data_IF_743443805566
#
_entry.id   IF_743443805566
#
_cell.length_a   1.000
_cell.length_b   1.000
_cell.length_c   1.000
_cell.angle_alpha   90.00
_cell.angle_beta   90.00
_cell.angle_gamma   90.00
#
_symmetry.space_group_name_H-M   'P 1'
#
loop_
_entity.id
_entity.type
_entity.pdbx_description
1 polymer ?
#
# COMPACT_ATOMS: atom_id res chain seq x y z
N UNK A 1 27.41 19.70 36.68
CA UNK A 1 27.36 18.20 35.61
C UNK A 1 26.08 18.78 34.65
N UNK A 2 26.63 19.43 33.32
CA UNK A 2 25.78 20.16 32.44
C UNK A 2 26.32 18.60 31.02
N UNK A 3 25.69 17.50 31.23
CA UNK A 3 25.10 16.53 30.19
C UNK A 3 23.75 16.36 30.16
N UNK A 4 23.51 16.99 28.75
CA UNK A 4 22.74 15.93 27.61
C UNK A 4 21.37 16.34 27.57
N UNK A 5 20.91 17.63 28.13
CA UNK A 5 19.47 18.12 27.91
C UNK A 5 19.10 18.40 25.96
N UNK A 6 20.03 17.84 24.93
CA UNK A 6 20.45 17.97 23.67
C UNK A 6 20.57 16.06 23.59
N UNK A 7 20.62 15.54 24.20
CA UNK A 7 21.01 13.88 24.20
C UNK A 7 19.47 13.40 24.46
N UNK A 8 18.63 13.44 25.39
CA UNK A 8 17.35 13.98 25.41
C UNK A 8 16.46 14.15 24.21
N UNK A 9 16.83 15.04 23.92
CA UNK A 9 15.87 15.59 22.63
C UNK A 9 16.65 14.97 21.13
N UNK A 10 18.09 14.34 21.16
CA UNK A 10 18.36 13.51 20.30
C UNK A 10 17.56 12.27 20.68
N UNK A 11 17.91 11.92 21.71
CA UNK A 11 17.02 10.41 22.02
C UNK A 11 15.43 10.45 21.96
N UNK A 12 14.82 11.72 21.89
CA UNK A 12 13.09 11.46 21.48
C UNK A 12 13.23 12.08 19.74
N UNK A 13 14.01 12.74 19.26
CA UNK A 13 13.62 12.71 18.47
C UNK A 13 14.11 11.06 17.29
N UNK A 14 15.04 10.61 17.70
CA UNK A 14 15.36 9.27 17.28
C UNK A 14 14.13 7.89 17.20
N UNK A 15 13.80 7.82 19.06
CA UNK A 15 12.84 7.51 18.80
C UNK A 15 11.21 7.76 18.71
N UNK A 16 10.91 8.85 18.44
CA UNK A 16 10.00 9.58 16.78
C UNK A 16 10.23 9.02 15.91
N UNK A 17 11.43 9.27 15.01
CA UNK A 17 11.70 8.83 14.02
C UNK A 17 11.81 7.17 13.68
N UNK A 18 11.94 6.34 14.55
CA UNK A 18 12.17 5.35 14.69
C UNK A 18 10.68 4.61 14.19
N UNK A 19 9.54 5.40 15.17
CA UNK A 19 8.29 4.83 15.71
C UNK A 19 7.57 5.60 14.98
N UNK A 20 7.70 6.20 13.16
CA UNK A 20 7.57 6.74 12.09
C UNK A 20 7.33 6.23 11.28
N UNK A 21 8.89 5.41 11.05
CA UNK A 21 9.46 4.38 9.56
C UNK A 21 9.16 3.29 9.98
N UNK A 22 7.58 2.68 10.03
CA UNK A 22 6.92 1.40 10.15
C UNK A 22 6.81 1.30 8.65
N UNK A 23 7.81 0.99 7.81
CA UNK A 23 8.00 0.41 6.35
C UNK A 23 8.32 -1.13 7.09
N UNK A 24 6.93 -1.40 7.15
CA UNK A 24 7.13 -3.29 7.12
C UNK A 24 8.12 -3.62 6.03
N UNK A 25 8.63 -3.74 5.64
CA UNK A 25 9.49 -4.39 4.19
C UNK A 25 9.46 -5.80 4.37
N UNK A 26 8.01 -6.29 3.50
CA UNK A 26 7.74 -7.39 3.38
C UNK A 26 9.22 -8.02 2.62
N UNK A 27 10.00 -9.03 3.17
CA UNK A 27 11.13 -10.39 2.31
C UNK A 27 10.16 -10.67 1.30
N UNK A 28 10.53 -10.57 -0.20
CA UNK A 28 10.59 -11.10 -1.42
C UNK A 28 10.25 -12.59 -1.59
N UNK A 29 11.01 -13.17 -0.15
CA UNK A 29 11.54 -14.50 -0.17
C UNK A 29 10.10 -15.88 -0.43
N UNK A 30 9.21 -15.42 -0.47
CA UNK A 30 7.69 -16.09 -0.72
C UNK A 30 6.81 -15.37 -1.81
N UNK A 31 7.11 -14.72 -2.26
CA UNK A 31 6.70 -13.92 -3.61
C UNK A 31 6.37 -15.16 -5.26
N UNK A 32 6.95 -16.26 -4.84
CA UNK A 32 6.87 -17.00 -5.96
C UNK A 32 5.92 -18.38 -5.37
N UNK A 33 5.66 -18.23 -4.59
CA UNK A 33 4.39 -19.43 -3.75
C UNK A 33 3.30 -19.53 -4.61
N UNK A 34 3.30 -20.47 -5.23
CA UNK A 34 1.76 -20.68 -5.94
C UNK A 34 1.01 -20.93 -5.07
N UNK A 35 0.34 -19.90 -4.06
CA UNK A 35 -0.81 -19.91 -3.19
C UNK A 35 -2.03 -20.75 -3.93
N UNK A 36 -2.19 -21.12 -5.29
CA UNK A 36 -3.14 -21.39 -6.09
C UNK A 36 -3.27 -23.60 -5.56
N UNK A 37 -2.04 -23.35 -5.39
CA UNK A 37 -1.78 -25.09 -5.69
C UNK A 37 -1.98 -25.32 -3.79
N UNK A 38 -1.58 -24.78 -3.20
CA UNK A 38 -1.28 -24.63 -1.88
C UNK A 38 -2.85 -25.08 -1.01
N UNK A 39 -3.89 -23.79 -1.94
CA UNK A 39 -4.78 -23.91 -1.24
C UNK A 39 -6.21 -25.11 -2.09
N UNK A 40 -5.68 -25.95 -2.99
CA UNK A 40 -6.20 -27.50 -3.45
C UNK A 40 -6.12 -28.20 -3.06
N UNK A 41 -5.39 -27.88 -2.24
CA UNK A 41 -4.88 -29.09 -1.50
C UNK A 41 -5.13 -29.35 -0.07
N UNK A 42 -6.30 -29.84 0.36
CA UNK A 42 -6.86 -29.77 2.06
C UNK A 42 -6.20 -30.56 3.06
N UNK A 43 -5.32 -31.85 2.48
CA UNK A 43 -4.80 -32.26 3.11
C UNK A 43 -2.94 -31.17 3.80
N UNK A 44 -2.29 -30.39 2.98
CA UNK A 44 -1.51 -29.35 3.17
C UNK A 44 -1.75 -28.28 3.71
N UNK A 45 -3.33 -27.83 3.32
CA UNK A 45 -3.66 -26.36 3.90
C UNK A 45 -4.11 -27.04 5.37
N UNK A 46 -4.89 -28.05 5.83
CA UNK A 46 -4.90 -28.25 7.32
C UNK A 46 -4.02 -28.29 7.90
N UNK A 47 -2.41 -29.01 8.01
CA UNK A 47 -1.22 -29.00 8.37
C UNK A 47 -0.78 -27.81 8.58
N UNK A 48 -0.99 -26.67 7.57
CA UNK A 48 -0.53 -25.18 7.94
C UNK A 48 -2.06 -24.45 8.89
N UNK A 49 -2.68 -24.72 8.83
CA UNK A 49 -3.92 -24.18 9.41
C UNK A 49 -3.95 -24.85 11.26
N UNK A 50 -3.53 -26.13 11.27
CA UNK A 50 -3.60 -26.83 12.50
C UNK A 50 -2.15 -26.46 13.50
N UNK A 51 -1.25 -26.39 12.18
CA UNK A 51 -0.06 -25.41 12.73
C UNK A 51 -0.40 -24.02 13.44
N UNK A 52 -0.59 -23.02 12.89
CA UNK A 52 -1.21 -21.93 13.02
C UNK A 52 -2.46 -21.70 14.27
N UNK A 53 -3.45 -22.91 14.37
CA UNK A 53 -3.91 -22.71 15.47
C UNK A 53 -3.55 -23.51 16.78
N UNK A 54 -2.34 -23.92 17.15
CA UNK A 54 -1.81 -24.94 18.00
C UNK A 54 -2.30 -25.99 18.02
N UNK A 55 -3.09 -26.80 17.09
CA UNK A 55 -3.56 -27.97 17.10
C UNK A 55 -2.64 -29.43 16.19
N UNK A 56 -1.40 -28.80 15.88
CA UNK A 56 -0.80 -29.79 15.26
C UNK A 56 0.37 -29.55 14.97
N UNK A 57 1.31 -30.42 14.35
CA UNK A 57 2.71 -30.19 14.39
C UNK A 57 3.30 -29.46 12.99
N UNK A 58 3.79 -28.18 13.03
CA UNK A 58 4.06 -27.60 12.37
C UNK A 58 5.29 -28.12 11.09
N UNK A 59 5.42 -27.70 9.91
CA UNK A 59 6.23 -27.98 8.95
C UNK A 59 7.05 -26.92 9.00
N UNK A 60 8.46 -27.00 8.32
CA UNK A 60 9.27 -25.35 8.51
C UNK A 60 8.71 -24.31 8.07
N UNK A 61 8.28 -23.95 6.81
CA UNK A 61 7.90 -23.42 6.77
C UNK A 61 6.28 -22.51 7.23
N UNK A 62 5.99 -23.37 7.85
CA UNK A 62 4.58 -23.05 8.16
C UNK A 62 5.16 -22.72 9.55
N UNK A 63 6.02 -23.04 10.23
CA UNK A 63 6.22 -22.22 11.36
C UNK A 63 6.88 -21.24 11.52
N UNK A 64 7.92 -20.74 10.16
CA UNK A 64 8.22 -19.69 9.85
C UNK A 64 6.25 -18.44 9.89
N UNK A 65 5.91 -18.86 8.65
CA UNK A 65 4.72 -18.27 8.94
C UNK A 65 3.97 -18.04 10.75
N UNK A 66 3.98 -18.70 11.52
CA UNK A 66 3.69 -18.88 12.72
C UNK A 66 4.47 -17.38 13.40
N UNK A 67 5.34 -17.82 13.45
CA UNK A 67 6.41 -16.77 14.36
C UNK A 67 6.39 -15.51 13.74
N UNK A 68 5.94 -15.57 12.10
CA UNK A 68 5.83 -14.10 11.34
C UNK A 68 4.51 -13.38 11.97
N UNK A 69 3.13 -14.19 12.32
CA UNK A 69 2.25 -13.48 12.48
C UNK A 69 1.85 -13.90 14.36
N UNK A 70 3.05 -13.95 14.93
CA UNK A 70 2.36 -13.57 16.54
C UNK A 70 3.80 -13.57 17.32
N UNK A 71 3.94 -12.31 16.99
CA UNK A 71 5.12 -11.68 18.13
C UNK A 71 4.83 -11.15 19.31
N UNK A 72 4.17 -11.86 20.03
CA UNK A 72 3.29 -10.80 20.90
C UNK A 72 4.53 -10.53 22.26
N UNK A 73 6.09 -10.60 21.96
CA UNK A 73 6.87 -10.03 22.25
C UNK A 73 7.13 -8.45 22.00
N UNK A 74 6.65 -8.19 21.15
CA UNK A 74 7.08 -6.83 20.18
C UNK A 74 6.21 -6.19 20.79
N UNK A 75 5.12 -6.25 21.26
CA UNK A 75 3.91 -5.90 21.97
C UNK A 75 3.76 -5.71 23.17
N UNK A 76 4.81 -6.65 24.12
CA UNK A 76 4.86 -6.93 25.11
C UNK A 76 6.09 -6.22 26.09
N UNK A 77 6.78 -6.21 24.87
CA UNK A 77 8.35 -5.00 26.28
C UNK A 77 8.17 -4.00 25.75
N UNK A 78 7.25 -3.69 24.65
CA UNK A 78 6.93 -1.99 24.69
C UNK A 78 5.96 -0.64 25.70
N UNK A 79 5.08 -1.78 26.39
CA UNK A 79 4.13 -1.07 26.95
C UNK A 79 4.84 -1.67 28.55
N UNK A 80 5.77 -1.93 29.21
CA UNK A 80 5.70 -1.98 30.52
C UNK A 80 6.85 -0.88 31.02
N UNK A 81 7.36 -0.07 30.59
CA UNK A 81 8.16 1.02 30.95
C UNK A 81 7.81 2.08 30.37
N UNK A 82 7.61 3.65 31.45
CA UNK A 82 7.97 4.76 30.92
C UNK A 82 6.47 5.55 30.90
N UNK A 83 5.30 5.25 31.31
CA UNK A 83 3.97 6.29 30.59
C UNK A 83 3.41 6.94 31.69
N UNK A 84 4.13 6.52 33.27
CA UNK A 84 3.58 7.18 34.21
C UNK A 84 3.92 8.38 34.51
N UNK A 85 5.74 8.57 34.90
CA UNK A 85 6.73 9.36 35.69
C UNK A 85 7.12 10.45 34.29
N UNK A 86 7.07 10.00 33.28
CA UNK A 86 7.18 11.09 32.03
C UNK A 86 6.40 12.11 31.92
N UNK A 87 4.78 11.78 31.57
CA UNK A 87 3.88 12.47 31.63
C UNK A 87 3.44 13.66 32.65
N UNK A 88 3.70 13.09 34.31
CA UNK A 88 3.74 14.12 34.64
C UNK A 88 4.41 15.15 34.95
N UNK A 89 5.80 15.24 34.71
CA UNK A 89 6.59 15.77 34.37
C UNK A 89 6.49 16.92 33.00
N UNK A 90 5.86 16.24 32.06
CA UNK A 90 5.25 17.02 30.69
C UNK A 90 4.54 17.83 31.09
N UNK A 91 3.47 17.52 32.00
CA UNK A 91 2.08 18.22 32.26
C UNK A 91 2.72 19.17 32.91
N UNK A 92 3.63 19.71 34.10
CA UNK A 92 3.87 20.67 34.55
C UNK A 92 4.61 21.61 34.13
N UNK A 93 5.48 21.25 32.61
CA UNK A 93 6.36 22.37 31.49
C UNK A 93 5.19 22.92 31.26
N UNK A 94 4.16 22.23 30.39
CA UNK A 94 3.47 22.48 29.58
C UNK A 94 2.42 23.53 29.94
N UNK A 95 2.06 24.10 31.26
CA UNK A 95 0.84 25.00 31.83
C UNK A 95 2.14 26.26 31.75
N UNK A 96 3.45 26.41 31.59
CA UNK A 96 4.07 27.41 32.23
C UNK A 96 4.79 28.05 30.81
N UNK A 97 4.91 27.65 29.17
CA UNK A 97 5.33 28.04 28.31
C UNK A 97 4.69 28.27 26.91
N UNK A 98 3.17 29.03 27.10
CA UNK A 98 2.11 28.80 25.31
C UNK A 98 2.79 29.04 24.55
N UNK A 99 4.22 29.81 24.18
CA UNK A 99 4.94 29.43 23.16
C UNK A 99 5.51 28.25 22.66
N UNK A 100 5.85 27.59 23.64
CA UNK A 100 6.47 25.94 23.11
C UNK A 100 5.46 25.44 22.40
N UNK A 101 4.14 24.79 23.07
CA UNK A 101 3.00 24.46 22.55
C UNK A 101 2.38 24.63 21.34
N UNK A 102 2.41 26.16 20.94
CA UNK A 102 2.28 26.10 19.63
C UNK A 102 3.21 26.30 18.55
N UNK A 103 4.40 26.24 19.07
CA UNK A 103 5.30 25.95 17.61
C UNK A 103 6.17 24.51 17.12
N UNK A 104 5.70 24.02 18.61
CA UNK A 104 5.20 22.54 18.66
C UNK A 104 4.10 21.95 17.42
N UNK A 105 3.02 22.43 17.92
CA UNK A 105 1.93 21.92 17.26
C UNK A 105 2.10 22.68 15.45
N UNK A 106 2.75 23.18 15.30
CA UNK A 106 2.82 23.40 13.48
C UNK A 106 4.23 23.16 13.32
N UNK A 107 5.13 22.28 14.04
CA UNK A 107 5.93 21.39 13.12
C UNK A 107 5.43 20.04 13.04
N UNK A 108 4.56 19.71 13.72
CA UNK A 108 4.08 18.43 13.58
C UNK A 108 3.05 18.39 12.49
N UNK A 109 2.19 19.42 12.65
CA UNK A 109 1.64 19.73 11.00
C UNK A 109 1.96 19.62 9.88
N UNK A 110 3.64 20.25 9.56
CA UNK A 110 4.17 20.30 8.48
C UNK A 110 4.52 18.80 8.64
N UNK A 111 5.54 17.68 9.27
CA UNK A 111 6.02 16.50 9.61
C UNK A 111 4.56 15.16 9.00
N UNK A 112 3.76 15.52 8.94
CA UNK A 112 2.90 14.31 8.57
C UNK A 112 2.91 14.27 7.11
N UNK A 113 3.36 14.76 6.42
CA UNK A 113 3.12 14.85 4.40
C UNK A 113 4.22 13.92 4.09
N UNK A 114 3.32 12.33 5.08
CA UNK A 114 4.69 11.00 4.15
C UNK A 114 4.21 10.67 2.78
N UNK A 115 4.42 10.70 1.81
CA UNK A 115 4.25 10.17 0.51
C UNK A 115 3.45 8.76 0.95
N UNK A 116 2.55 8.50 1.17
CA UNK A 116 1.33 7.29 1.05
C UNK A 116 1.81 6.57 -0.50
N UNK A 117 2.13 5.88 -0.27
CA UNK A 117 2.10 5.14 -2.12
C UNK A 117 1.04 4.36 -2.27
N UNK A 118 0.03 3.78 -3.70
CA UNK A 118 -0.55 2.98 -2.93
C UNK A 118 -0.27 1.97 -2.90
N UNK A 119 -1.25 0.47 -2.52
CA UNK A 119 -1.14 -0.46 -1.81
C UNK A 119 -0.39 -1.31 -2.85
N UNK A 120 0.85 -1.96 -2.65
CA UNK A 120 1.79 -2.65 -3.98
C UNK A 120 1.08 -4.06 -3.60
N UNK A 121 0.15 -4.79 -2.66
CA UNK A 121 -0.44 -5.87 -2.82
C UNK A 121 -0.83 -6.73 -4.15
N UNK A 122 -1.40 -5.75 -5.10
CA UNK A 122 -1.83 -6.03 -6.43
C UNK A 122 -0.51 -5.94 -7.68
N UNK A 123 0.77 -5.80 -7.15
CA UNK A 123 1.74 -5.66 -8.29
C UNK A 123 2.29 -6.34 -8.70
N UNK A 124 2.03 -8.11 -8.10
CA UNK A 124 2.09 -9.25 -8.68
C UNK A 124 1.04 -9.70 -9.94
N UNK A 125 -0.05 -9.07 -10.23
CA UNK A 125 -0.85 -9.81 -11.05
C UNK A 125 -0.34 -9.37 -12.11
N UNK A 126 -0.56 -10.67 -13.21
CA UNK A 126 0.04 -10.49 -14.85
C UNK A 126 -1.26 -10.09 -15.60
N UNK A 127 -1.45 -9.39 -16.21
CA UNK A 127 -2.10 -8.47 -16.94
C UNK A 127 -2.29 -9.00 -18.13
N UNK A 128 -0.91 -9.23 -19.25
CA UNK A 128 -1.59 -10.44 -19.94
C UNK A 128 -2.50 -11.75 -19.75
N UNK A 129 -2.22 -12.16 -18.94
CA UNK A 129 -3.53 -13.39 -18.08
C UNK A 129 -4.68 -12.63 -17.76
N UNK A 130 -4.93 -11.86 -17.76
CA UNK A 130 -5.59 -11.10 -17.24
C UNK A 130 -6.73 -10.40 -18.94
N UNK A 131 -6.10 -9.85 -20.13
CA UNK A 131 -6.37 -9.67 -21.19
C UNK A 131 -6.49 -10.68 -22.02
N UNK A 132 -5.84 -11.46 -22.17
CA UNK A 132 -6.28 -12.84 -22.77
C UNK A 132 -7.76 -13.62 -22.31
N UNK A 133 -8.09 -13.38 -20.77
CA UNK A 133 -8.96 -14.39 -20.44
C UNK A 133 -10.16 -12.85 -20.80
N UNK A 134 -11.14 -12.61 -21.76
CA UNK A 134 -12.14 -12.26 -22.71
C UNK A 134 -13.43 -11.90 -20.89
N UNK A 135 -13.35 -13.08 -20.20
CA UNK A 135 -14.52 -13.30 -19.37
C UNK A 135 -13.95 -12.61 -17.87
N UNK A 136 -12.62 -12.40 -17.72
CA UNK A 136 -11.95 -11.98 -16.88
C UNK A 136 -12.07 -10.44 -16.79
N UNK A 137 -11.24 -10.31 -17.88
CA UNK A 137 -10.85 -8.50 -18.69
C UNK A 137 -12.20 -7.82 -18.67
N UNK A 138 -13.47 -8.60 -18.68
CA UNK A 138 -14.97 -7.88 -18.81
C UNK A 138 -15.27 -7.41 -17.82
N UNK A 139 -14.99 -8.52 -16.39
CA UNK A 139 -15.42 -7.98 -15.22
C UNK A 139 -14.26 -7.11 -14.74
N UNK A 140 -13.56 -6.98 -15.08
CA UNK A 140 -12.35 -6.03 -14.87
C UNK A 140 -13.25 -4.49 -15.32
N UNK A 141 -13.30 -4.20 -16.68
CA UNK A 141 -14.19 -3.55 -17.06
C UNK A 141 -15.18 -2.83 -17.00
N UNK A 142 -15.95 -3.71 -16.21
CA UNK A 142 -17.74 -3.69 -16.35
C UNK A 142 -17.76 -3.41 -14.87
N UNK A 143 -16.75 -3.18 -13.73
CA UNK A 143 -16.71 -3.25 -12.19
C UNK A 143 -16.21 -1.41 -12.49
N UNK A 144 -14.78 -0.89 -13.35
CA UNK A 144 -14.31 0.58 -14.01
C UNK A 144 -15.65 1.14 -14.45
N UNK A 145 -16.45 0.47 -15.06
CA UNK A 145 -17.35 1.16 -15.85
C UNK A 145 -19.00 1.22 -14.93
N UNK A 146 -18.66 0.61 -13.86
CA UNK A 146 -20.13 0.90 -12.87
C UNK A 146 -21.29 -0.27 -13.02
N UNK A 147 -21.09 -1.61 -13.98
CA UNK A 147 -21.99 -2.29 -14.73
C UNK A 147 -21.65 -3.96 -14.25
N UNK A 148 -21.13 -3.37 -13.34
CA UNK A 148 -20.83 -5.34 -12.27
C UNK A 148 -20.10 -5.07 -11.31
N UNK A 149 -20.23 -6.25 -10.59
CA UNK A 149 -19.16 -6.73 -9.36
C UNK A 149 -18.23 -6.53 -9.26
N UNK A 150 -17.21 -5.88 -8.65
CA UNK A 150 -15.84 -5.67 -8.19
C UNK A 150 -14.83 -6.57 -7.78
N UNK A 151 -14.57 -7.02 -7.85
CA UNK A 151 -13.02 -8.30 -7.80
C UNK A 151 -12.19 -6.84 -6.40
N UNK A 152 -11.29 -7.45 -5.41
CA UNK A 152 -11.07 -6.87 -4.58
C UNK A 152 -10.08 -5.44 -5.66
N UNK A 153 -9.17 -6.11 -5.74
CA UNK A 153 -8.12 -5.58 -6.82
C UNK A 153 -8.67 -4.74 -8.11
N UNK A 154 -9.53 -4.98 -8.72
CA UNK A 154 -10.43 -3.93 -9.35
C UNK A 154 -11.04 -3.10 -8.82
N UNK A 155 -11.44 -3.09 -7.35
CA UNK A 155 -12.27 -2.38 -7.15
C UNK A 155 -11.09 -1.44 -6.33
N UNK A 156 -9.72 -1.90 -6.13
CA UNK A 156 -8.47 -0.56 -5.31
C UNK A 156 -8.72 0.25 -6.53
N UNK A 157 -8.23 -0.45 -7.43
CA UNK A 157 -7.71 0.08 -9.32
C UNK A 157 -8.69 1.67 -9.33
N UNK A 158 -10.34 1.03 -9.56
CA UNK A 158 -11.49 2.00 -9.35
C UNK A 158 -11.18 3.37 -8.98
N UNK A 159 -10.76 2.97 -7.30
CA UNK A 159 -10.59 4.12 -6.19
C UNK A 159 -9.08 4.36 -6.78
N UNK A 160 -8.26 4.45 -7.29
CA UNK A 160 -7.07 5.17 -7.34
C UNK A 160 -7.03 5.99 -8.81
N UNK A 161 -7.84 5.50 -10.04
CA UNK A 161 -7.43 5.92 -10.79
C UNK A 161 -7.65 7.47 -11.15
N UNK A 162 -8.70 8.29 -10.21
CA UNK A 162 -9.05 9.27 -10.48
C UNK A 162 -7.96 10.33 -9.99
N UNK A 163 -7.46 9.92 -8.31
CA UNK A 163 -6.13 10.54 -7.91
C UNK A 163 -4.85 10.41 -8.60
N UNK A 164 -4.21 9.21 -9.64
CA UNK A 164 -3.67 9.03 -10.28
C UNK A 164 -3.56 9.55 -11.63
N UNK A 165 -5.06 9.82 -11.62
CA UNK A 165 -4.65 10.95 -13.55
C UNK A 165 -4.28 12.13 -13.05
N UNK A 166 -4.85 12.23 -11.11
CA UNK A 166 -4.78 14.08 -11.41
C UNK A 166 -3.31 14.23 -10.71
N UNK A 167 -2.94 13.52 -9.96
CA UNK A 167 -1.77 13.66 -9.38
C UNK A 167 -0.39 13.06 -10.32
N UNK A 168 0.09 12.70 -11.21
CA UNK A 168 0.82 12.15 -12.25
C UNK A 168 1.53 10.46 -11.70
N UNK A 169 0.24 10.06 -10.84
CA UNK A 169 0.77 8.40 -10.45
C UNK A 169 1.66 8.54 -9.51
N UNK A 170 1.81 10.11 -8.70
CA UNK A 170 2.77 10.49 -7.99
C UNK A 170 3.15 8.96 -6.84
N UNK A 171 2.25 8.54 -6.78
CA UNK A 171 1.59 7.37 -5.57
C UNK A 171 2.43 6.03 -5.58
N UNK A 172 2.34 5.76 -7.60
CA UNK A 172 2.25 4.55 -7.81
C UNK A 172 3.99 4.06 -7.74
N UNK A 173 3.83 2.44 -7.93
CA UNK A 173 5.13 2.01 -7.97
C UNK A 173 5.62 2.17 -9.52
N UNK A 174 6.87 1.58 -9.83
CA UNK A 174 7.69 1.44 -11.22
C UNK A 174 6.60 0.04 -11.80
N UNK A 175 5.82 -0.68 -11.16
CA UNK A 175 5.11 -1.98 -12.30
C UNK A 175 3.82 -1.51 -12.03
N UNK A 176 3.33 -0.17 -11.25
CA UNK A 176 1.58 0.01 -11.87
C UNK A 176 2.10 1.50 -12.78
N UNK A 177 2.82 1.55 -12.98
CA UNK A 177 3.20 2.39 -13.84
C UNK A 177 3.28 1.88 -15.11
N UNK A 178 4.36 0.68 -15.50
CA UNK A 178 4.65 -0.57 -16.61
C UNK A 178 3.47 -0.83 -16.78
N UNK A 179 2.33 -1.09 -15.43
CA UNK A 179 1.26 -1.65 -16.16
C UNK A 179 -0.19 -1.11 -16.47
N UNK A 180 0.14 0.44 -16.23
CA UNK A 180 -0.91 1.13 -16.89
C UNK A 180 -0.69 1.82 -18.03
N UNK A 181 0.77 1.50 -18.81
CA UNK A 181 1.31 1.64 -19.99
C UNK A 181 0.75 0.92 -21.07
N UNK A 182 0.98 -0.40 -20.53
CA UNK A 182 0.36 -2.04 -20.86
C UNK A 182 -0.98 -1.72 -21.20
N UNK A 183 -1.82 -1.08 -20.35
CA UNK A 183 -3.74 -1.47 -20.44
C UNK A 183 -3.82 -0.28 -21.10
N UNK A 184 -3.40 0.92 -20.71
CA UNK A 184 -3.59 2.06 -22.32
C UNK A 184 -3.33 1.51 -23.37
N UNK A 185 -2.11 1.02 -23.81
CA UNK A 185 -1.94 1.01 -25.02
C UNK A 185 -3.08 -0.68 -25.69
N UNK A 186 -3.01 -1.37 -24.93
CA UNK A 186 -3.87 -2.57 -25.31
C UNK A 186 -5.37 -2.46 -25.08
N UNK A 187 -6.27 -0.89 -24.70
CA UNK A 187 -7.57 -1.09 -24.73
C UNK A 187 -7.54 0.47 -26.16
N UNK A 188 -6.84 1.20 -26.20
CA UNK A 188 -6.92 1.89 -27.69
C UNK A 188 -6.58 1.02 -28.72
N UNK A 189 -5.90 0.22 -28.59
CA UNK A 189 -5.27 -0.66 -30.06
C UNK A 189 -6.41 -2.04 -30.27
N UNK A 190 -6.64 -2.61 -29.36
CA UNK A 190 -7.60 -3.89 -29.32
C UNK A 190 -9.21 -3.88 -28.93
N UNK A 191 -9.50 -2.98 -28.17
CA UNK A 191 -10.80 -2.44 -27.36
C UNK A 191 -11.08 -0.61 -27.72
N UNK A 192 -10.67 -0.58 -28.58
CA UNK A 192 -11.34 0.76 -29.13
C UNK A 192 -12.54 1.45 -28.35
N UNK A 193 -13.79 0.43 -28.27
CA UNK A 193 -15.04 0.77 -28.03
C UNK A 193 -15.26 0.99 -26.39
N UNK A 194 -14.12 0.38 -25.56
CA UNK A 194 -14.03 -0.20 -24.30
C UNK A 194 -13.27 0.95 -23.83
N UNK A 195 -12.28 1.58 -24.45
CA UNK A 195 -11.62 2.64 -24.25
C UNK A 195 -12.05 4.19 -24.24
N UNK A 196 -13.32 3.80 -25.14
CA UNK A 196 -13.99 5.30 -25.32
C UNK A 196 -14.87 5.10 -23.95
N UNK A 197 -15.17 4.07 -23.52
CA UNK A 197 -16.35 4.32 -22.76
C UNK A 197 -15.65 4.42 -21.14
N UNK A 198 -14.00 3.95 -21.06
CA UNK A 198 -13.52 4.24 -19.56
C UNK A 198 -13.43 5.62 -19.87
N UNK A 199 -12.74 6.70 -21.00
CA UNK A 199 -11.98 7.65 -21.30
C UNK A 199 -13.02 8.59 -20.93
N UNK A 200 -14.75 8.89 -21.42
CA UNK A 200 -15.69 9.30 -21.08
C UNK A 200 -16.29 9.07 -19.61
N UNK A 201 -15.61 8.29 -19.08
CA UNK A 201 -16.08 8.24 -17.23
C UNK A 201 -14.99 8.89 -16.75
N UNK A 202 -13.44 8.26 -17.27
CA UNK A 202 -12.69 9.21 -16.20
C UNK A 202 -11.84 10.82 -16.64
N UNK A 203 -11.98 10.60 -18.08
CA UNK A 203 -11.71 12.22 -18.69
C UNK A 203 -12.05 12.67 -19.72
N UNK A 204 -13.62 13.09 -19.55
CA UNK A 204 -14.72 12.84 -19.85
C UNK A 204 -14.70 14.73 -21.12
N UNK A 205 -13.21 15.24 -20.32
CA UNK A 205 -13.15 16.99 -21.00
C UNK A 205 -12.16 16.62 -21.43
N UNK A 206 -10.89 15.39 -21.96
CA UNK A 206 -10.16 15.51 -22.72
C UNK A 206 -8.97 15.83 -22.08
N UNK A 207 -8.88 16.38 -20.99
CA UNK A 207 -7.74 16.93 -20.09
C UNK A 207 -6.36 16.05 -19.97
N UNK A 208 -6.51 15.31 -19.22
CA UNK A 208 -5.49 14.01 -18.91
C UNK A 208 -5.18 13.41 -20.76
N UNK A 209 -5.34 13.38 -21.21
CA UNK A 209 -5.48 12.62 -22.95
C UNK A 209 -4.52 13.94 -23.48
N UNK A 210 -4.93 15.37 -22.90
CA UNK A 210 -3.70 16.40 -23.65
C UNK A 210 -2.29 16.03 -22.51
N UNK A 211 -3.07 16.43 -21.52
CA UNK A 211 -1.74 16.04 -20.48
C UNK A 211 -0.35 15.34 -20.64
N UNK A 212 -0.96 13.80 -21.57
CA UNK A 212 -0.12 12.60 -21.46
C UNK A 212 0.07 12.68 -23.05
N UNK A 213 -0.55 13.32 -23.82
CA UNK A 213 -0.76 12.99 -25.58
C UNK A 213 1.16 12.85 -25.54
N UNK A 214 1.96 13.69 -25.29
CA UNK A 214 3.56 13.13 -25.88
C UNK A 214 3.90 11.67 -25.69
N UNK A 215 3.79 11.43 -24.34
CA UNK A 215 3.80 10.58 -23.41
C UNK A 215 3.48 9.19 -23.88
N UNK A 216 2.42 9.05 -24.34
CA UNK A 216 1.10 7.96 -25.55
C UNK A 216 1.78 8.17 -26.49
N UNK A 217 2.02 9.14 -27.64
CA UNK A 217 2.43 9.40 -28.92
C UNK A 217 4.01 8.64 -28.58
N UNK A 218 4.87 8.73 -27.62
CA UNK A 218 5.81 7.59 -27.61
C UNK A 218 5.82 6.44 -27.76
N UNK A 219 4.47 5.99 -27.12
CA UNK A 219 3.91 4.56 -26.77
C UNK A 219 3.75 3.82 -28.00
N UNK A 220 3.38 4.44 -28.77
CA UNK A 220 2.56 4.23 -30.34
C UNK A 220 1.66 3.95 -30.53
N UNK A 221 0.62 4.88 -29.06
CA UNK A 221 -0.82 4.72 -29.00
C UNK A 221 -1.32 5.69 -29.86
N UNK A 222 -2.33 5.61 -30.50
CA UNK A 222 -3.55 6.73 -31.35
C UNK A 222 -4.33 6.74 -30.29
N UNK A 223 -4.41 8.06 -29.82
CA UNK A 223 -5.73 8.40 -29.15
C UNK A 223 -6.89 9.57 -29.87
#
# INVERSE_FOLDING_TARGET
>A
MEHNALGSIFILYFVITITVNCDDKYTGKYDNVNLEEIVKNDRLLKKYVDCLLDRGKCTNDAAELKNFGFDTNWMGKLYKYELEDAVFLVLQNLVSNMGVVLLLTVIFAVGVLSDQEYTNRYDTINLESIVQNDRLFKNYVNCLLDRGKCTKDAAELKRTIPDALETDCSKCTEKQRAGMRYMVKYLSTNKKDLWNELTEKYDPNGVYRAKYAEQISREGVQI
#
